data_IF_588385231310
#
_entry.id   IF_588385231310
#
_cell.length_a   1.000
_cell.length_b   1.000
_cell.length_c   1.000
_cell.angle_alpha   90.00
_cell.angle_beta   90.00
_cell.angle_gamma   90.00
#
_symmetry.space_group_name_H-M   'P 1'
#
loop_
_entity.id
_entity.type
_entity.pdbx_description
1 polymer ?
#
# COMPACT_ATOMS: atom_id res chain seq x y z
N UNK A 1 39.72 -33.51 56.66
CA UNK A 1 39.16 -34.38 55.02
C UNK A 1 37.91 -33.98 55.31
N UNK A 2 36.98 -32.69 54.15
CA UNK A 2 36.58 -32.57 53.69
C UNK A 2 35.98 -32.52 52.85
N UNK A 3 35.03 -33.58 51.98
CA UNK A 3 34.36 -34.38 50.95
C UNK A 3 33.77 -33.67 50.13
N UNK A 4 33.90 -32.27 48.95
CA UNK A 4 33.23 -31.68 48.55
C UNK A 4 32.53 -32.81 47.31
N UNK A 5 31.54 -33.24 47.28
CA UNK A 5 30.43 -33.67 46.30
C UNK A 5 30.19 -32.45 45.41
N UNK A 6 31.10 -32.81 44.32
CA UNK A 6 30.70 -31.66 42.99
C UNK A 6 28.68 -33.13 42.59
N UNK A 7 27.86 -31.90 43.08
CA UNK A 7 26.63 -31.38 42.39
C UNK A 7 26.47 -31.35 41.06
N UNK A 8 26.61 -32.01 39.87
CA UNK A 8 26.74 -32.08 38.35
C UNK A 8 24.80 -31.42 37.95
N UNK A 9 24.62 -30.12 38.21
CA UNK A 9 23.16 -29.61 37.85
C UNK A 9 22.85 -29.71 35.77
N UNK A 10 22.24 -30.68 36.08
CA UNK A 10 21.56 -31.10 34.87
C UNK A 10 20.36 -29.80 34.48
N UNK A 11 21.03 -29.69 33.87
CA UNK A 11 20.05 -28.04 33.25
C UNK A 11 19.18 -28.60 32.03
N UNK A 12 18.41 -29.32 32.66
CA UNK A 12 17.31 -29.77 31.92
C UNK A 12 16.46 -28.60 30.99
N UNK A 13 16.95 -28.19 29.66
CA UNK A 13 16.24 -27.33 28.88
C UNK A 13 14.98 -27.48 28.48
N UNK A 14 13.44 -27.86 29.74
CA UNK A 14 12.40 -27.81 28.68
C UNK A 14 12.02 -26.74 27.99
N UNK A 15 12.60 -27.46 26.57
CA UNK A 15 11.73 -26.32 25.57
C UNK A 15 10.67 -26.42 25.70
N UNK A 16 9.97 -25.51 25.68
CA UNK A 16 8.14 -25.34 26.00
C UNK A 16 8.29 -25.73 24.27
N UNK A 17 7.27 -26.92 24.21
CA UNK A 17 6.59 -27.05 22.34
C UNK A 17 5.97 -26.05 22.52
N UNK A 18 6.19 -24.60 22.26
CA UNK A 18 4.77 -24.19 22.10
C UNK A 18 3.88 -24.68 21.24
N UNK A 19 2.91 -24.63 21.05
CA UNK A 19 1.89 -25.35 19.78
C UNK A 19 2.16 -24.11 18.76
N UNK A 20 3.14 -24.56 17.66
CA UNK A 20 2.79 -23.64 16.47
C UNK A 20 1.81 -23.58 15.81
N UNK A 21 1.73 -22.45 15.52
CA UNK A 21 0.28 -21.86 14.66
C UNK A 21 0.23 -22.65 13.78
N UNK A 22 -1.07 -22.86 13.11
CA UNK A 22 -0.92 -23.83 11.73
C UNK A 22 -1.81 -23.05 10.95
N UNK A 23 -1.23 -23.44 9.88
CA UNK A 23 -2.00 -22.28 8.61
C UNK A 23 -3.39 -22.73 8.31
N UNK A 24 -4.03 -21.26 8.36
CA UNK A 24 -5.67 -21.44 7.76
C UNK A 24 -5.81 -22.20 6.05
N UNK A 25 -6.61 -23.02 6.20
CA UNK A 25 -7.17 -23.54 5.04
C UNK A 25 -8.21 -22.38 4.47
N UNK A 26 -7.80 -22.69 3.10
CA UNK A 26 -8.52 -21.72 1.64
C UNK A 26 -8.70 -22.17 0.88
N UNK A 27 -9.89 -21.79 -0.14
CA UNK A 27 -10.10 -22.12 -1.28
C UNK A 27 -10.66 -20.93 -2.12
N UNK A 28 -9.68 -20.73 -3.49
CA UNK A 28 -9.56 -19.51 -4.33
C UNK A 28 -9.71 -20.17 -5.85
N UNK A 29 -10.59 -19.23 -6.72
CA UNK A 29 -9.99 -19.40 -7.75
C UNK A 29 -8.85 -18.34 -9.15
N UNK A 30 -7.96 -19.41 -9.16
CA UNK A 30 -6.90 -18.19 -9.70
C UNK A 30 -7.42 -17.32 -10.58
N UNK A 31 -6.60 -16.51 -11.52
CA UNK A 31 -6.62 -15.51 -12.40
C UNK A 31 -6.57 -16.60 -14.00
N UNK A 32 -6.34 -18.30 -13.87
CA UNK A 32 -5.64 -18.67 -15.07
C UNK A 32 -7.01 -19.59 -14.78
N UNK A 33 -8.24 -18.85 -13.85
CA UNK A 33 -9.56 -20.10 -14.07
C UNK A 33 -9.42 -21.19 -13.31
N UNK A 34 -8.84 -21.56 -12.67
CA UNK A 34 -7.86 -23.03 -11.52
C UNK A 34 -8.32 -22.54 -10.60
N UNK A 35 -9.88 -23.26 -9.96
CA UNK A 35 -9.93 -23.73 -8.20
C UNK A 35 -8.64 -24.74 -7.89
N UNK A 36 -8.36 -23.74 -6.56
CA UNK A 36 -7.14 -24.43 -5.88
C UNK A 36 -7.56 -24.40 -4.21
N UNK A 37 -6.83 -25.38 -3.70
CA UNK A 37 -7.12 -25.43 -1.99
C UNK A 37 -5.81 -25.82 -1.42
N UNK A 38 -5.54 -24.63 -0.09
CA UNK A 38 -3.97 -24.81 0.17
C UNK A 38 -3.45 -26.24 0.62
N UNK A 39 -4.42 -26.63 1.42
CA UNK A 39 -4.35 -28.40 1.93
C UNK A 39 -3.98 -29.24 1.14
N UNK A 40 -5.50 -28.91 -0.01
CA UNK A 40 -5.64 -30.68 -0.83
C UNK A 40 -4.76 -30.44 -1.81
N UNK A 41 -4.14 -29.12 -2.55
CA UNK A 41 -3.36 -29.39 -4.12
C UNK A 41 -1.89 -28.93 -3.78
N UNK A 42 -1.89 -28.68 -2.32
CA UNK A 42 -0.27 -28.36 -1.99
C UNK A 42 0.32 -28.76 -0.32
N UNK A 43 -0.10 -28.61 0.77
CA UNK A 43 0.45 -29.31 1.70
C UNK A 43 0.35 -30.68 1.73
N UNK A 44 -0.64 -31.28 1.68
CA UNK A 44 -0.94 -32.43 1.68
C UNK A 44 -0.09 -33.96 0.60
N UNK A 45 0.36 -32.93 -0.32
CA UNK A 45 1.73 -33.58 -1.42
C UNK A 45 2.65 -32.60 -1.64
N UNK A 46 3.07 -32.70 0.01
CA UNK A 46 4.50 -32.16 0.20
C UNK A 46 4.74 -31.14 -0.11
N UNK A 47 4.28 -30.23 -0.56
CA UNK A 47 4.49 -29.05 -0.69
C UNK A 47 5.01 -27.54 0.05
N UNK A 48 6.02 -27.49 -0.17
CA UNK A 48 6.12 -26.04 0.47
C UNK A 48 5.41 -24.86 -0.60
N UNK A 49 4.58 -23.57 0.22
CA UNK A 49 4.17 -23.15 -0.28
C UNK A 49 4.54 -21.29 0.42
N UNK A 50 5.07 -20.75 -0.67
CA UNK A 50 4.89 -19.32 0.03
C UNK A 50 3.76 -18.38 -0.40
N UNK A 51 3.12 -17.95 0.35
CA UNK A 51 2.10 -16.94 -0.25
C UNK A 51 2.34 -15.38 0.16
N UNK A 52 1.95 -14.63 -0.96
CA UNK A 52 2.69 -13.47 -1.14
C UNK A 52 1.42 -12.20 -1.01
N UNK A 53 0.86 -11.62 -0.02
CA UNK A 53 -0.48 -10.90 -0.12
C UNK A 53 -0.11 -9.52 -0.34
N UNK A 54 -0.46 -8.76 -1.51
CA UNK A 54 -0.29 -7.81 -2.05
C UNK A 54 -1.37 -7.23 -2.45
N UNK A 55 -0.95 -6.00 -3.45
CA UNK A 55 -2.47 -5.12 -4.37
C UNK A 55 -1.59 -4.82 -5.93
N UNK A 56 -2.45 -5.24 -6.86
CA UNK A 56 -1.51 -4.49 -8.16
C UNK A 56 -1.20 -3.10 -7.68
N UNK A 57 -1.49 -2.51 -7.86
CA UNK A 57 -0.84 -1.22 -7.47
C UNK A 57 -0.18 -0.90 -5.97
N UNK A 58 0.43 -1.92 -5.47
CA UNK A 58 1.41 -1.76 -4.26
C UNK A 58 2.82 -1.14 -4.91
N UNK A 59 3.26 -0.18 -4.53
CA UNK A 59 4.67 0.22 -4.65
C UNK A 59 5.64 -0.80 -4.06
N UNK A 60 5.76 -0.88 -2.54
CA UNK A 60 6.66 -1.94 -2.49
C UNK A 60 6.18 -3.43 -3.05
N UNK A 61 5.22 -4.10 -3.20
CA UNK A 61 4.51 -5.26 -3.84
C UNK A 61 5.42 -5.32 -5.76
N UNK A 62 5.23 -4.16 -6.01
CA UNK A 62 5.85 -3.90 -7.65
C UNK A 62 7.42 -3.93 -7.51
N UNK A 63 7.83 -3.21 -6.27
CA UNK A 63 9.72 -3.04 -6.40
C UNK A 63 10.00 -4.82 -6.24
N UNK A 64 9.48 -5.43 -5.29
CA UNK A 64 9.74 -6.48 -5.40
C UNK A 64 9.67 -7.82 -6.00
N UNK A 65 8.41 -7.63 -7.02
CA UNK A 65 7.85 -8.40 -7.85
C UNK A 65 9.40 -9.55 -8.66
N UNK A 66 9.93 -8.49 -9.34
CA UNK A 66 11.29 -9.19 -10.10
C UNK A 66 12.00 -9.86 -9.43
N UNK A 67 12.41 -9.68 -8.10
CA UNK A 67 13.51 -10.29 -7.26
C UNK A 67 11.99 -11.61 -7.04
N UNK A 68 11.11 -11.93 -6.71
CA UNK A 68 10.14 -12.58 -6.66
C UNK A 68 10.11 -14.05 -7.39
N UNK A 69 9.93 -13.24 -8.95
CA UNK A 69 10.25 -14.05 -10.20
C UNK A 69 11.50 -14.82 -9.98
N UNK A 70 12.48 -14.30 -9.86
CA UNK A 70 13.67 -15.01 -9.36
C UNK A 70 13.83 -15.89 -8.73
N UNK A 71 13.44 -15.64 -7.39
CA UNK A 71 13.35 -16.54 -6.25
C UNK A 71 12.43 -17.92 -6.70
N UNK A 72 11.37 -17.30 -7.32
CA UNK A 72 10.44 -18.64 -7.50
C UNK A 72 11.22 -19.55 -8.77
N UNK A 73 11.89 -19.16 -9.52
CA UNK A 73 12.57 -20.01 -10.72
C UNK A 73 13.41 -20.63 -9.86
N UNK A 74 14.27 -20.13 -8.81
CA UNK A 74 15.14 -20.83 -8.28
C UNK A 74 14.47 -22.25 -7.52
N UNK A 75 13.33 -22.02 -6.86
CA UNK A 75 12.65 -23.37 -6.05
C UNK A 75 11.79 -24.04 -6.56
N UNK A 76 11.17 -23.61 -7.55
CA UNK A 76 10.25 -24.22 -8.05
C UNK A 76 10.21 -25.78 -8.88
N UNK A 77 11.53 -26.29 -8.43
CA UNK A 77 11.70 -27.16 -9.16
C UNK A 77 12.01 -28.23 -7.65
N UNK A 78 11.89 -27.59 -6.14
CA UNK A 78 12.32 -28.19 -4.75
C UNK A 78 11.30 -28.69 -3.97
N UNK A 79 9.81 -28.89 -4.77
CA UNK A 79 8.78 -28.64 -4.26
C UNK A 79 8.28 -27.53 -3.54
N UNK A 80 8.49 -26.29 -4.08
CA UNK A 80 7.78 -25.30 -3.52
C UNK A 80 6.79 -24.63 -4.54
N UNK A 81 5.98 -24.00 -4.11
CA UNK A 81 4.89 -23.52 -5.02
C UNK A 81 5.05 -21.49 -4.09
N UNK A 82 4.71 -20.85 -5.38
CA UNK A 82 4.60 -19.46 -4.60
C UNK A 82 2.87 -19.23 -5.61
N UNK A 83 2.19 -18.06 -3.77
CA UNK A 83 0.49 -17.93 -4.64
C UNK A 83 0.61 -16.62 -4.04
N UNK A 84 0.00 -15.74 -4.96
CA UNK A 84 -0.36 -14.09 -4.83
C UNK A 84 -1.54 -14.05 -4.53
N UNK A 85 -1.91 -13.26 -3.26
CA UNK A 85 -2.94 -13.34 -3.18
C UNK A 85 -3.22 -11.56 -2.72
N UNK A 86 -4.59 -10.61 -3.63
CA UNK A 86 -4.62 -9.50 -3.65
C UNK A 86 -5.91 -9.36 -2.63
N UNK A 87 -5.25 -8.24 -1.40
CA UNK A 87 -6.04 -7.72 -0.43
C UNK A 87 -6.77 -6.65 -0.75
N UNK A 88 -7.52 -6.72 -1.96
CA UNK A 88 -8.35 -5.33 -2.53
C UNK A 88 -9.18 -5.91 -3.27
N UNK A 89 -10.38 -5.45 -3.00
CA UNK A 89 -11.78 -5.52 -3.10
C UNK A 89 -12.19 -4.80 -4.99
N UNK A 90 -10.77 -4.19 -5.03
CA UNK A 90 -11.27 -3.52 -6.47
C UNK A 90 -9.81 -4.11 -7.53
N UNK A 91 -8.97 -4.78 -6.89
CA UNK A 91 -8.22 -6.21 -7.93
C UNK A 91 -8.83 -6.79 -8.46
N UNK A 92 -9.01 -6.85 -9.51
CA UNK A 92 -10.18 -8.21 -10.32
C UNK A 92 -9.21 -8.83 -11.40
N UNK A 93 -9.32 -9.63 -11.95
CA UNK A 93 -8.64 -10.59 -12.74
C UNK A 93 -7.83 -9.84 -14.15
N UNK A 94 -8.38 -8.71 -14.35
CA UNK A 94 -7.64 -8.18 -15.15
C UNK A 94 -6.10 -7.54 -14.57
N UNK A 95 -6.84 -7.06 -13.32
CA UNK A 95 -5.03 -5.93 -12.88
C UNK A 95 -4.57 -6.80 -12.56
N UNK A 96 -4.53 -8.35 -11.97
CA UNK A 96 -3.96 -9.24 -11.35
C UNK A 96 -2.86 -9.69 -12.61
N UNK A 97 -3.72 -10.21 -13.51
CA UNK A 97 -2.96 -10.77 -14.88
C UNK A 97 -2.09 -9.22 -15.12
N UNK A 98 -2.67 -8.59 -15.37
CA UNK A 98 -1.71 -7.11 -15.91
C UNK A 98 -0.51 -6.96 -14.95
N UNK A 99 -0.59 -7.18 -13.56
CA UNK A 99 0.23 -7.60 -12.56
C UNK A 99 1.69 -8.77 -12.95
N UNK A 100 1.08 -9.84 -12.97
CA UNK A 100 1.54 -11.02 -13.74
C UNK A 100 2.56 -10.70 -14.91
N UNK A 101 1.89 -10.35 -15.90
CA UNK A 101 2.32 -10.08 -17.49
C UNK A 101 3.63 -9.45 -17.02
N UNK A 102 3.78 -7.96 -16.49
CA UNK A 102 4.42 -6.74 -16.32
C UNK A 102 5.83 -6.95 -15.56
N UNK A 103 5.66 -8.19 -14.44
CA UNK A 103 6.94 -8.82 -13.72
C UNK A 103 7.49 -9.94 -13.80
N UNK A 104 6.68 -10.54 -15.13
CA UNK A 104 6.70 -11.96 -15.44
C UNK A 104 6.98 -12.84 -14.00
N UNK A 105 5.85 -12.84 -13.63
CA UNK A 105 5.41 -13.62 -12.45
C UNK A 105 4.68 -14.76 -12.76
N UNK A 106 5.23 -16.39 -12.82
CA UNK A 106 4.86 -17.42 -13.40
C UNK A 106 4.01 -18.27 -12.14
N UNK A 107 3.62 -17.61 -11.72
CA UNK A 107 2.86 -18.51 -10.57
C UNK A 107 1.67 -18.30 -10.17
N UNK A 108 0.70 -19.27 -9.52
CA UNK A 108 -0.73 -18.97 -9.17
C UNK A 108 -0.63 -17.10 -8.59
N UNK A 109 -1.69 -16.14 -9.42
CA UNK A 109 -2.08 -14.86 -8.36
C UNK A 109 -3.71 -15.18 -9.10
N UNK A 110 -4.16 -15.20 -7.44
CA UNK A 110 -5.83 -14.64 -7.33
C UNK A 110 -6.31 -13.31 -6.90
N UNK A 111 -7.22 -13.08 -7.58
CA UNK A 111 -8.03 -11.47 -7.68
C UNK A 111 -9.11 -11.77 -6.80
N UNK A 112 -9.57 -10.32 -6.66
CA UNK A 112 -10.88 -10.10 -5.82
C UNK A 112 -12.16 -11.37 -6.65
N UNK A 113 -12.13 -11.18 -7.32
CA UNK A 113 -13.15 -12.08 -8.31
C UNK A 113 -13.08 -13.64 -7.62
N UNK A 114 -11.36 -14.26 -7.57
CA UNK A 114 -11.13 -15.41 -7.09
C UNK A 114 -11.59 -15.69 -5.51
N UNK A 115 -11.74 -14.55 -4.90
CA UNK A 115 -12.22 -14.74 -3.14
C UNK A 115 -10.55 -14.35 -2.59
N UNK A 116 -9.67 -13.51 -3.46
CA UNK A 116 -8.38 -13.52 -2.90
C UNK A 116 -8.21 -12.53 -1.24
N UNK A 117 -9.32 -11.44 -1.40
CA UNK A 117 -9.79 -11.03 -0.16
C UNK A 117 -10.01 -11.75 1.20
N UNK A 118 -11.28 -12.48 1.47
CA UNK A 118 -11.21 -13.58 2.33
C UNK A 118 -9.97 -14.25 2.41
N UNK A 119 -8.98 -15.16 1.45
CA UNK A 119 -8.36 -15.78 2.05
C UNK A 119 -6.81 -15.26 2.94
N UNK A 120 -6.66 -14.00 1.96
CA UNK A 120 -5.89 -12.94 2.34
C UNK A 120 -5.73 -12.64 3.95
N UNK A 121 -7.16 -12.35 4.10
CA UNK A 121 -7.35 -11.94 5.73
C UNK A 121 -7.17 -12.70 6.41
N UNK A 122 -7.39 -14.25 6.42
CA UNK A 122 -7.18 -15.31 7.05
C UNK A 122 -5.56 -15.08 7.72
N UNK A 123 -4.82 -13.97 6.78
CA UNK A 123 -3.28 -13.76 7.40
C UNK A 123 -2.72 -12.14 7.44
N UNK A 124 -4.08 -11.60 7.70
CA UNK A 124 -4.04 -10.61 8.11
C UNK A 124 -4.73 -10.13 9.04
N UNK A 125 -5.17 -10.55 10.44
CA UNK A 125 -5.81 -10.22 11.90
C UNK A 125 -5.23 -10.81 12.93
N UNK A 126 -3.74 -10.40 12.52
CA UNK A 126 -2.74 -10.42 13.54
C UNK A 126 -2.48 -11.75 14.51
N UNK A 127 -3.28 -13.12 13.93
CA UNK A 127 -3.15 -14.37 14.15
C UNK A 127 -1.65 -14.90 14.35
N UNK A 128 -0.75 -14.66 13.08
CA UNK A 128 0.36 -15.55 13.19
C UNK A 128 1.64 -14.29 14.07
N UNK A 129 1.35 -12.73 13.49
CA UNK A 129 1.94 -12.18 13.95
C UNK A 129 1.46 -10.74 13.44
N UNK A 130 2.28 -9.17 14.00
CA UNK A 130 1.63 -8.22 13.69
C UNK A 130 1.59 -8.29 11.98
N UNK A 131 0.47 -6.97 11.86
CA UNK A 131 0.83 -6.97 9.99
C UNK A 131 1.35 -5.83 9.55
N UNK A 132 1.97 -5.53 9.25
CA UNK A 132 2.49 -4.15 8.60
C UNK A 132 2.00 -3.69 6.98
N UNK A 133 1.22 -4.45 6.75
CA UNK A 133 0.96 -4.15 5.26
C UNK A 133 1.80 -4.50 4.31
N UNK A 134 1.25 -4.68 2.69
CA UNK A 134 1.88 -5.42 1.97
C UNK A 134 2.91 -5.11 1.12
N UNK A 135 4.07 -5.76 0.65
CA UNK A 135 3.98 -7.08 0.24
C UNK A 135 4.12 -7.34 1.62
N UNK A 136 3.36 -9.16 2.36
CA UNK A 136 3.25 -9.51 3.42
C UNK A 136 3.63 -10.83 3.06
N UNK A 137 4.96 -11.49 3.60
CA UNK A 137 4.95 -13.03 2.94
C UNK A 137 4.99 -13.85 3.88
N UNK A 138 4.49 -15.21 3.80
CA UNK A 138 4.09 -16.46 4.31
C UNK A 138 4.64 -17.47 3.85
N UNK A 139 5.55 -18.65 4.42
CA UNK A 139 6.12 -19.64 3.89
C UNK A 139 5.43 -20.29 4.60
N UNK A 140 4.96 -21.93 4.56
CA UNK A 140 3.95 -22.83 4.85
C UNK A 140 4.83 -23.98 4.83
N UNK A 141 4.92 -25.19 5.81
CA UNK A 141 5.34 -26.31 5.40
C UNK A 141 4.35 -27.22 5.04
N UNK A 142 4.78 -28.35 4.47
CA UNK A 142 3.52 -29.54 4.50
C UNK A 142 2.59 -30.07 5.83
N UNK A 143 3.21 -29.70 6.74
CA UNK A 143 2.88 -29.60 8.16
C UNK A 143 2.11 -28.67 8.57
N UNK A 144 1.99 -27.81 8.06
CA UNK A 144 1.05 -26.73 8.33
C UNK A 144 2.01 -25.53 9.09
N UNK A 145 2.57 -25.77 9.25
CA UNK A 145 3.57 -24.94 10.16
C UNK A 145 4.12 -23.40 9.37
N UNK A 146 3.86 -22.31 9.79
CA UNK A 146 3.58 -20.84 9.38
C UNK A 146 5.65 -20.85 9.79
N UNK A 147 6.27 -19.81 9.00
CA UNK A 147 7.16 -18.96 8.93
C UNK A 147 6.53 -17.62 8.54
N UNK A 148 6.68 -16.85 9.52
CA UNK A 148 5.89 -15.12 9.56
C UNK A 148 6.61 -14.07 9.06
N UNK A 149 6.19 -13.57 7.87
CA UNK A 149 7.01 -12.61 6.84
C UNK A 149 8.20 -12.28 7.67
N UNK A 150 9.04 -13.14 6.87
CA UNK A 150 10.59 -12.82 6.91
C UNK A 150 11.12 -11.11 5.89
N UNK A 151 10.75 -10.61 6.34
CA UNK A 151 10.60 -9.16 5.78
C UNK A 151 11.81 -8.43 6.63
N UNK A 152 12.68 -7.57 5.32
CA UNK A 152 13.75 -6.78 5.96
C UNK A 152 13.89 -5.21 5.82
N UNK A 153 14.15 -3.91 6.36
CA UNK A 153 14.09 -2.88 6.47
C UNK A 153 13.87 -2.24 4.45
N UNK A 154 15.10 -3.06 3.78
CA UNK A 154 14.89 -2.67 2.37
C UNK A 154 14.82 -4.19 1.80
N UNK A 155 14.55 -4.01 0.25
CA UNK A 155 14.52 -4.77 -0.61
C UNK A 155 15.27 -5.96 -0.70
N UNK A 156 16.58 -5.46 0.04
CA UNK A 156 17.61 -6.58 -0.13
C UNK A 156 17.63 -7.38 0.53
N UNK A 157 17.64 -6.87 1.46
CA UNK A 157 17.37 -7.93 3.18
C UNK A 157 16.02 -8.28 3.34
N UNK A 158 14.88 -8.34 2.43
CA UNK A 158 13.80 -8.98 2.77
C UNK A 158 13.65 -9.95 1.53
N UNK A 159 14.43 -10.00 0.56
CA UNK A 159 14.63 -11.03 -0.92
C UNK A 159 16.13 -11.96 0.06
N UNK A 160 17.08 -11.37 0.69
CA UNK A 160 18.04 -12.56 1.33
C UNK A 160 17.10 -13.61 2.70
N UNK A 161 16.01 -12.48 3.48
CA UNK A 161 15.49 -13.29 4.48
C UNK A 161 14.59 -14.65 3.69
N UNK A 162 13.71 -14.28 2.63
CA UNK A 162 12.87 -15.03 2.28
C UNK A 162 13.82 -16.35 1.69
N UNK A 163 14.71 -15.99 0.67
CA UNK A 163 16.13 -17.13 0.10
C UNK A 163 16.66 -18.05 1.41
N UNK A 164 16.96 -17.00 2.60
CA UNK A 164 16.95 -17.73 3.86
C UNK A 164 16.13 -18.89 4.44
N UNK A 165 15.11 -18.11 4.37
CA UNK A 165 13.70 -18.86 5.10
C UNK A 165 13.13 -20.34 3.99
N UNK A 166 13.31 -20.06 2.71
CA UNK A 166 12.50 -21.04 1.74
C UNK A 166 13.71 -21.67 1.68
N UNK A 167 15.32 -21.74 1.43
CA UNK A 167 16.30 -22.70 2.13
C UNK A 167 16.33 -23.77 3.25
N UNK A 168 15.95 -22.88 3.82
CA UNK A 168 15.61 -24.10 5.73
C UNK A 168 14.72 -24.69 5.22
N UNK A 169 13.23 -24.03 4.89
CA UNK A 169 12.00 -24.98 4.26
C UNK A 169 12.58 -26.56 3.49
N UNK A 170 12.97 -25.89 2.80
CA UNK A 170 13.78 -27.08 1.69
C UNK A 170 14.30 -28.19 2.45
N UNK A 171 15.43 -27.86 3.19
CA UNK A 171 16.11 -28.33 3.42
C UNK A 171 15.12 -29.20 4.71
N UNK A 172 14.49 -28.48 5.47
CA UNK A 172 13.41 -29.54 6.38
C UNK A 172 12.35 -30.84 5.66
N UNK A 173 12.63 -30.81 4.38
CA UNK A 173 11.82 -31.97 3.63
C UNK A 173 12.47 -32.99 3.96
N UNK A 174 13.88 -32.97 4.10
CA UNK A 174 14.44 -34.62 4.20
C UNK A 174 14.52 -35.12 5.57
N UNK A 175 13.80 -34.79 6.23
CA UNK A 175 13.71 -35.00 7.79
C UNK A 175 11.62 -36.19 7.45
N UNK A 176 11.87 -37.19 7.52
CA UNK A 176 10.26 -37.49 7.52
C UNK A 176 9.61 -36.53 8.50
N UNK A 177 8.64 -36.22 8.08
CA UNK A 177 7.43 -35.48 8.99
C UNK A 177 6.10 -36.43 9.36
N UNK A 178 5.82 -36.20 9.91
CA UNK A 178 4.16 -36.56 11.02
C UNK A 178 3.37 -36.64 10.08
N UNK A 179 2.31 -37.69 9.64
CA UNK A 179 0.71 -37.01 8.66
C UNK A 179 0.38 -35.86 9.14
N UNK A 180 -0.16 -35.65 7.67
CA UNK A 180 -0.78 -34.18 7.85
C UNK A 180 -2.03 -33.80 8.58
N UNK A 181 -1.82 -33.26 9.55
CA UNK A 181 -3.08 -32.50 9.73
C UNK A 181 -3.96 -32.01 9.41
N UNK A 182 -5.08 -32.18 9.90
CA UNK A 182 -6.92 -32.07 9.40
C UNK A 182 -6.81 -30.49 9.50
N UNK A 183 -7.51 -29.32 8.75
CA UNK A 183 -7.53 -28.26 8.48
C UNK A 183 -8.68 -27.53 10.15
N UNK A 184 -7.68 -26.74 10.59
CA UNK A 184 -8.73 -26.22 11.48
C UNK A 184 -9.98 -25.48 10.89
N UNK A 185 -11.23 -25.97 11.09
CA UNK A 185 -12.37 -25.02 10.87
C UNK A 185 -13.02 -23.72 11.56
N UNK A 186 -12.01 -22.60 11.55
CA UNK A 186 -12.88 -21.65 11.97
C UNK A 186 -14.15 -21.13 12.12
N UNK A 187 -14.91 -21.33 11.18
CA UNK A 187 -16.20 -20.89 10.81
C UNK A 187 -17.23 -21.68 11.54
N UNK A 188 -16.58 -22.40 12.78
CA UNK A 188 -18.21 -22.53 13.99
C UNK A 188 -17.83 -21.77 15.05
N UNK A 189 -19.07 -21.46 15.23
CA UNK A 189 -18.74 -20.10 16.92
C UNK A 189 -18.23 -21.14 17.75
N UNK A 190 -17.53 -20.33 18.74
CA UNK A 190 -17.62 -21.01 20.04
C UNK A 190 -18.80 -20.52 20.91
N UNK A 191 -18.85 -21.72 21.70
CA UNK A 191 -20.40 -21.30 22.66
C UNK A 191 -19.96 -20.35 23.32
N UNK A 192 -20.90 -19.79 23.83
CA UNK A 192 -21.08 -18.69 24.97
C UNK A 192 -20.67 -19.42 26.16
N UNK A 193 -19.90 -18.66 27.46
CA UNK A 193 -19.76 -19.25 28.08
C UNK A 193 -20.64 -19.28 29.30
N UNK A 194 -20.64 -20.20 30.48
CA UNK A 194 -22.08 -20.92 30.86
C UNK A 194 -22.21 -19.69 32.00
N UNK A 195 -23.74 -19.65 32.30
CA UNK A 195 -24.38 -18.81 32.92
C UNK A 195 -24.45 -18.94 34.41
N UNK A 196 -24.19 -18.61 35.51
CA UNK A 196 -24.57 -19.33 36.90
C UNK A 196 -26.10 -19.58 37.27
N UNK A 197 -26.44 -20.44 37.74
CA UNK A 197 -27.77 -21.01 38.12
C UNK A 197 -28.52 -20.67 39.31
N UNK A 198 -29.51 -20.61 39.66
CA UNK A 198 -30.56 -19.77 39.80
C UNK A 198 -30.88 -19.51 41.13
N UNK A 199 -31.65 -18.26 40.89
CA UNK A 199 -31.90 -17.35 42.15
C UNK A 199 -33.69 -17.59 41.78
N UNK A 200 -34.63 -18.71 42.73
CA UNK A 200 -35.90 -18.74 42.83
C UNK A 200 -36.54 -17.51 43.17
N UNK A 201 -37.67 -16.98 42.72
CA UNK A 201 -38.72 -16.15 43.62
C UNK A 201 -39.92 -16.42 42.61
N UNK A 202 -40.80 -17.36 43.30
CA UNK A 202 -42.30 -17.83 43.11
C UNK A 202 -42.54 -16.28 43.39
N UNK A 203 -43.84 -15.47 42.30
CA UNK A 203 -44.88 -14.66 42.34
C UNK A 203 -45.38 -15.16 41.54
N UNK A 204 -46.87 -14.73 41.15
CA UNK A 204 -47.86 -15.02 39.71
C UNK A 204 -47.89 -13.94 39.31
N UNK A 205 -47.78 -13.97 37.49
CA UNK A 205 -48.63 -13.23 36.86
C UNK A 205 -49.74 -12.66 36.83
N UNK A 206 -49.90 -11.50 36.73
CA UNK A 206 -51.78 -10.89 36.24
C UNK A 206 -52.10 -11.46 34.72
N UNK A 207 -53.31 -11.75 34.37
CA UNK A 207 -53.47 -11.65 33.07
C UNK A 207 -53.14 -10.57 32.01
N UNK A 208 -53.24 -11.08 30.55
CA UNK A 208 -53.10 -9.91 29.42
C UNK A 208 -53.77 -9.02 28.96
N UNK A 209 -53.96 -7.74 28.77
CA UNK A 209 -55.00 -6.89 28.34
C UNK A 209 -55.50 -7.57 27.19
N UNK A 210 -56.78 -7.27 26.46
CA UNK A 210 -57.12 -7.57 25.31
C UNK A 210 -56.94 -6.81 24.41
N UNK A 211 -57.22 -6.72 22.94
CA UNK A 211 -56.30 -5.70 21.58
C UNK A 211 -57.65 -5.10 21.52
N UNK A 212 -57.13 -3.34 21.23
CA UNK A 212 -58.45 -2.52 20.95
C UNK A 212 -58.04 -2.30 19.45
N UNK A 213 -59.57 -2.10 18.45
CA UNK A 213 -59.39 -2.26 17.03
C UNK A 213 -58.25 -1.32 16.46
N UNK A 214 -57.28 -1.51 15.63
CA UNK A 214 -56.55 -0.31 14.57
C UNK A 214 -57.78 0.19 13.91
N UNK A 215 -57.65 1.29 13.86
CA UNK A 215 -58.10 2.46 12.81
C UNK A 215 -57.64 2.45 11.63
N UNK A 216 -58.27 2.05 10.04
CA UNK A 216 -57.60 2.26 9.06
C UNK A 216 -57.84 3.64 8.49
N UNK A 217 -56.80 4.58 8.61
CA UNK A 217 -56.64 5.75 7.77
C UNK A 217 -55.51 5.65 6.56
N UNK A 218 -55.60 5.49 5.10
CA UNK A 218 -54.94 5.80 4.46
C UNK A 218 -53.77 6.75 4.66
N UNK A 219 -52.41 6.78 4.85
CA UNK A 219 -51.44 7.66 4.11
C UNK A 219 -51.36 8.38 2.91
N UNK A 220 -51.61 9.68 3.17
CA UNK A 220 -51.20 10.34 1.99
C UNK A 220 -49.88 10.37 1.08
N UNK A 221 -49.75 10.18 -0.34
CA UNK A 221 -48.37 10.43 -0.58
C UNK A 221 -47.64 11.31 -0.67
N UNK A 222 -46.14 10.94 0.20
CA UNK A 222 -45.58 11.40 0.62
C UNK A 222 -44.93 11.99 -1.18
N UNK A 223 -44.71 13.67 -1.08
CA UNK A 223 -44.17 14.44 -2.36
C UNK A 223 -42.64 13.90 -2.67
N UNK A 224 -42.41 13.52 -3.55
CA UNK A 224 -40.90 13.44 -4.39
C UNK A 224 -39.96 14.69 -4.09
N UNK A 225 -39.19 14.27 -3.03
CA UNK A 225 -38.14 15.09 -2.13
C UNK A 225 -36.83 15.65 -3.70
N UNK A 226 -37.01 16.10 -4.07
CA UNK A 226 -35.78 16.83 -5.12
C UNK A 226 -34.61 17.01 -4.28
N UNK A 227 -33.33 16.54 -4.58
CA UNK A 227 -32.52 16.15 -4.22
C UNK A 227 -31.93 17.65 -4.34
N UNK A 228 -31.49 18.36 -2.86
CA UNK A 228 -31.07 19.26 -2.71
C UNK A 228 -29.38 19.16 -3.54
N UNK A 229 -29.18 19.91 -4.46
CA UNK A 229 -27.87 20.14 -5.49
C UNK A 229 -26.49 20.52 -4.23
N UNK A 230 -25.95 19.61 -3.88
CA UNK A 230 -24.30 19.85 -2.78
C UNK A 230 -23.77 19.86 -3.60
N UNK A 231 -22.98 21.55 -3.54
CA UNK A 231 -21.60 21.70 -3.94
C UNK A 231 -20.48 20.68 -3.78
N UNK A 232 -20.27 20.22 -4.97
CA UNK A 232 -18.93 19.10 -4.63
C UNK A 232 -17.80 19.71 -5.60
N UNK A 233 -16.76 19.74 -5.06
CA UNK A 233 -14.82 20.27 -5.46
C UNK A 233 -14.90 18.63 -6.35
N UNK A 234 -14.91 18.69 -7.68
CA UNK A 234 -14.96 18.32 -8.76
C UNK A 234 -13.04 18.47 -9.03
N UNK A 235 -11.85 17.85 -8.74
CA UNK A 235 -10.71 18.08 -9.19
C UNK A 235 -10.17 17.02 -10.39
N UNK A 236 -9.85 17.19 -11.28
CA UNK A 236 -9.49 16.01 -12.15
C UNK A 236 -8.24 16.64 -12.89
N UNK A 237 -7.50 15.45 -13.05
CA UNK A 237 -6.02 15.66 -13.75
C UNK A 237 -5.07 14.65 -13.55
N UNK A 238 -3.94 15.39 -14.18
CA UNK A 238 -2.83 14.14 -13.83
C UNK A 238 -1.33 14.96 -13.70
N UNK A 239 -0.78 14.20 -12.72
CA UNK A 239 0.50 14.58 -12.28
C UNK A 239 1.65 13.94 -13.35
N UNK A 240 2.64 14.56 -13.71
CA UNK A 240 3.94 14.51 -14.53
C UNK A 240 5.09 14.96 -13.96
N UNK A 241 6.17 14.12 -14.12
CA UNK A 241 7.69 14.96 -14.55
C UNK A 241 8.07 14.48 -15.64
N UNK A 242 8.45 15.56 -16.37
CA UNK A 242 9.30 15.29 -17.69
C UNK A 242 8.62 14.52 -18.83
N UNK A 243 7.29 14.76 -18.77
CA UNK A 243 6.20 14.04 -19.29
C UNK A 243 5.77 12.74 -19.10
N UNK A 244 6.64 12.20 -18.21
CA UNK A 244 6.49 10.83 -17.55
C UNK A 244 5.54 11.22 -16.49
N UNK A 245 4.06 10.16 -16.86
CA UNK A 245 3.38 10.28 -15.70
C UNK A 245 3.65 9.78 -13.85
N UNK A 246 3.41 10.58 -13.40
CA UNK A 246 4.12 9.92 -11.34
C UNK A 246 2.65 9.31 -11.30
N UNK A 247 2.17 8.08 -11.08
CA UNK A 247 1.35 7.73 -10.64
C UNK A 247 1.89 7.19 -8.94
N UNK A 248 0.79 7.12 -8.57
CA UNK A 248 0.74 6.59 -6.94
C UNK A 248 1.11 7.40 -5.74
N UNK A 249 1.47 8.85 -6.58
CA UNK A 249 1.84 9.69 -5.16
C UNK A 249 0.78 10.26 -4.74
N UNK A 250 0.72 10.27 -3.30
CA UNK A 250 0.29 10.51 -2.02
C UNK A 250 0.04 11.86 -2.37
N UNK A 251 -1.43 12.63 -2.08
CA UNK A 251 -1.85 13.81 -2.13
C UNK A 251 -2.72 13.96 -0.79
N UNK A 252 -2.19 15.10 0.20
CA UNK A 252 -3.17 15.17 1.21
C UNK A 252 -4.08 16.72 1.13
N UNK A 253 -5.06 16.64 1.34
CA UNK A 253 -6.39 17.55 1.85
C UNK A 253 -6.22 17.88 2.74
N UNK A 254 -6.02 19.03 2.88
CA UNK A 254 -6.29 19.49 4.53
C UNK A 254 -7.57 20.03 4.24
N UNK A 255 -8.87 19.74 4.99
CA UNK A 255 -9.89 21.04 4.65
C UNK A 255 -10.68 20.97 6.08
N UNK A 256 -11.15 21.98 6.51
CA UNK A 256 -11.70 22.16 7.86
C UNK A 256 -10.64 21.55 8.91
N UNK A 257 -9.83 21.70 9.02
CA UNK A 257 -8.90 20.58 9.90
C UNK A 257 -9.17 19.01 9.67
N UNK A 258 -9.57 18.66 8.69
CA UNK A 258 -9.94 17.15 8.47
C UNK A 258 -9.01 16.61 7.23
N UNK A 259 -8.48 15.58 7.16
CA UNK A 259 -7.20 15.07 6.60
C UNK A 259 -7.62 14.48 6.00
N UNK A 260 -7.69 14.63 3.99
CA UNK A 260 -8.43 13.63 3.28
C UNK A 260 -7.24 13.21 1.97
N UNK A 261 -6.88 11.59 2.10
CA UNK A 261 -5.39 11.23 1.68
C UNK A 261 -6.21 10.71 0.29
N UNK A 262 -5.51 11.33 -0.53
CA UNK A 262 -6.01 11.07 -1.74
C UNK A 262 -4.52 10.51 -2.71
N UNK A 263 -4.23 10.10 -3.88
CA UNK A 263 -3.24 9.27 -4.90
C UNK A 263 -3.53 9.45 -6.38
N UNK A 264 -2.67 9.98 -7.13
CA UNK A 264 -2.24 9.34 -8.28
C UNK A 264 -2.66 7.70 -8.74
N UNK A 265 -3.38 7.43 -9.92
CA UNK A 265 -3.54 6.39 -10.44
C UNK A 265 -2.13 5.98 -10.96
N UNK A 266 -2.31 4.58 -11.16
CA UNK A 266 -0.73 4.60 -11.84
C UNK A 266 -0.60 5.25 -13.20
N UNK A 267 -1.05 5.86 -13.96
CA UNK A 267 -0.72 6.44 -15.07
C UNK A 267 -0.80 7.79 -14.63
N UNK A 268 -0.47 8.25 -13.27
CA UNK A 268 -0.85 9.69 -12.68
C UNK A 268 -1.62 10.31 -12.88
N UNK A 269 -3.18 9.97 -13.00
CA UNK A 269 -4.21 10.64 -13.09
C UNK A 269 -4.69 10.38 -11.68
N UNK A 270 -5.74 12.04 -11.10
CA UNK A 270 -6.10 11.92 -9.78
C UNK A 270 -7.35 12.28 -10.33
N UNK A 271 -8.81 11.65 -9.15
CA UNK A 271 -9.64 12.41 -9.41
C UNK A 271 -10.35 12.54 -7.97
N UNK A 272 -10.57 13.82 -7.62
CA UNK A 272 -10.73 13.80 -5.77
C UNK A 272 -12.64 14.85 -6.06
N UNK A 273 -13.28 14.13 -5.73
CA UNK A 273 -14.66 14.28 -5.36
C UNK A 273 -14.57 14.47 -4.01
N UNK A 274 -15.44 16.27 -3.55
CA UNK A 274 -15.32 16.29 -2.31
C UNK A 274 -17.02 16.63 -1.96
N UNK A 275 -17.82 16.24 -1.53
CA UNK A 275 -19.04 16.90 -0.98
C UNK A 275 -18.93 17.97 -0.32
N UNK A 276 -18.95 19.58 -1.05
CA UNK A 276 -18.78 20.64 -0.37
C UNK A 276 -20.51 20.66 0.44
N UNK A 277 -20.28 20.39 1.60
CA UNK A 277 -21.72 20.28 1.92
C UNK A 277 -22.31 21.61 2.99
N UNK A 278 -20.84 22.38 2.95
CA UNK A 278 -20.74 23.51 3.96
C UNK A 278 -20.67 24.86 3.35
N UNK A 279 -21.46 25.99 3.43
CA UNK A 279 -20.92 27.37 2.68
C UNK A 279 -20.11 28.05 3.22
N UNK A 280 -19.07 27.65 3.89
CA UNK A 280 -17.87 27.99 5.18
C UNK A 280 -16.39 28.02 4.07
N UNK A 281 -15.87 29.05 3.78
CA UNK A 281 -14.89 29.30 3.32
C UNK A 281 -13.21 29.03 4.43
N UNK A 282 -13.13 27.84 4.49
CA UNK A 282 -12.11 27.01 5.27
C UNK A 282 -10.73 27.02 4.47
N UNK A 283 -9.53 27.48 5.12
CA UNK A 283 -8.47 26.80 4.50
C UNK A 283 -8.23 25.90 4.15
N UNK A 284 -8.67 25.34 2.79
CA UNK A 284 -8.21 24.12 2.41
C UNK A 284 -6.93 24.14 1.40
N UNK A 285 -6.05 22.90 1.95
CA UNK A 285 -4.72 22.81 1.69
C UNK A 285 -4.51 21.69 1.17
N UNK A 286 -4.38 21.49 -0.47
CA UNK A 286 -4.17 20.24 -1.03
C UNK A 286 -2.20 20.46 -0.82
N UNK A 287 -1.85 18.97 -0.30
CA UNK A 287 -0.35 18.73 -0.74
C UNK A 287 0.11 17.72 -1.86
N UNK A 288 1.16 17.42 -1.97
CA UNK A 288 1.60 16.95 -2.73
C UNK A 288 2.93 15.59 -1.90
N UNK A 289 2.69 14.44 -2.21
CA UNK A 289 3.80 14.29 -0.82
C UNK A 289 4.96 13.49 -2.07
N UNK A 290 5.59 14.57 -2.56
CA UNK A 290 6.69 14.14 -3.72
C UNK A 290 7.62 14.60 -3.46
N UNK A 291 8.49 14.37 -2.21
CA UNK A 291 9.60 15.10 -1.73
C UNK A 291 10.95 13.89 -2.47
N UNK A 292 11.76 14.36 -3.20
CA UNK A 292 12.80 13.43 -3.87
C UNK A 292 14.19 13.92 -3.13
N UNK A 293 15.08 12.84 -2.72
CA UNK A 293 16.35 13.40 -3.02
C UNK A 293 17.13 14.74 -3.67
N UNK A 294 17.70 15.79 -2.92
CA UNK A 294 18.13 16.88 -4.05
C UNK A 294 18.92 16.57 -4.68
N UNK A 295 19.31 15.28 -4.39
CA UNK A 295 20.77 15.20 -5.84
C UNK A 295 19.81 14.23 -6.75
N UNK A 296 19.04 14.10 -6.67
CA UNK A 296 17.75 12.93 -7.51
C UNK A 296 18.03 13.58 -9.01
N UNK A 297 18.87 12.80 -10.34
CA UNK A 297 18.71 13.35 -11.23
C UNK A 297 19.22 15.06 -11.27
N UNK A 298 20.35 15.46 -10.77
CA UNK A 298 20.94 16.13 -10.64
C UNK A 298 21.93 16.04 -11.09
N UNK A 299 23.11 16.54 -12.16
CA UNK A 299 24.07 15.92 -12.87
C UNK A 299 24.73 17.20 -12.73
N UNK A 300 26.24 17.24 -13.48
CA UNK A 300 27.38 17.78 -13.81
C UNK A 300 26.86 18.82 -15.27
N UNK A 301 26.51 17.62 -15.65
CA UNK A 301 25.47 18.39 -17.14
C UNK A 301 24.45 19.35 -17.15
N UNK A 302 24.24 19.43 -15.89
CA UNK A 302 22.96 20.59 -15.45
C UNK A 302 23.73 22.03 -15.53
N UNK A 303 24.91 21.56 -14.53
CA UNK A 303 25.60 22.89 -14.09
C UNK A 303 26.04 23.18 -15.54
N UNK A 304 26.05 22.41 -16.58
CA UNK A 304 26.49 23.06 -17.64
C UNK A 304 25.47 24.12 -18.68
N UNK A 305 24.59 23.09 -18.22
CA UNK A 305 23.55 24.17 -19.07
C UNK A 305 22.59 25.49 -18.64
N UNK A 306 23.23 25.67 -17.39
CA UNK A 306 22.67 26.58 -16.74
C UNK A 306 24.18 27.85 -16.69
N UNK A 307 25.00 26.93 -16.79
CA UNK A 307 26.19 27.89 -17.50
C UNK A 307 26.19 28.70 -18.78
N UNK A 308 25.76 27.90 -19.84
CA UNK A 308 25.38 28.33 -21.11
C UNK A 308 24.09 28.99 -20.91
N UNK A 309 23.44 28.67 -20.27
CA UNK A 309 22.21 30.05 -19.98
C UNK A 309 22.58 31.24 -19.36
N UNK A 310 23.40 31.34 -18.09
CA UNK A 310 24.03 32.65 -17.77
C UNK A 310 24.48 33.32 -19.01
N UNK A 311 25.78 32.55 -19.59
CA UNK A 311 26.78 33.26 -20.86
C UNK A 311 25.75 33.49 -22.12
N UNK A 312 24.49 33.66 -22.21
CA UNK A 312 23.45 33.26 -23.22
C UNK A 312 24.25 32.80 -24.66
N UNK A 313 24.54 31.23 -24.36
CA UNK A 313 25.14 30.64 -25.28
C UNK A 313 23.92 29.87 -25.88
N UNK A 314 23.39 29.39 -24.72
CA UNK A 314 21.97 28.86 -24.85
C UNK A 314 20.78 29.25 -24.02
N UNK A 315 19.71 29.91 -24.59
CA UNK A 315 18.79 30.14 -23.79
C UNK A 315 17.69 28.75 -23.24
N UNK A 316 17.52 28.71 -21.89
CA UNK A 316 15.96 28.59 -21.37
C UNK A 316 14.83 29.13 -22.02
N UNK A 317 13.85 28.22 -23.06
CA UNK A 317 12.95 28.82 -23.35
C UNK A 317 11.80 27.96 -22.98
N UNK A 318 12.14 27.29 -22.23
CA UNK A 318 10.59 26.36 -21.24
C UNK A 318 10.55 27.24 -19.45
N UNK A 319 9.73 27.86 -19.20
CA UNK A 319 9.35 27.68 -18.01
C UNK A 319 9.60 27.12 -16.89
N UNK A 320 9.58 25.80 -17.04
CA UNK A 320 10.16 23.86 -16.19
C UNK A 320 11.87 24.69 -16.15
N UNK A 321 12.66 25.22 -16.85
CA UNK A 321 13.78 25.25 -16.85
C UNK A 321 14.46 26.36 -16.48
N UNK A 322 13.53 27.32 -16.62
CA UNK A 322 14.08 28.35 -15.80
C UNK A 322 13.73 28.25 -14.22
N UNK A 323 12.27 27.72 -13.88
CA UNK A 323 12.44 27.35 -12.63
C UNK A 323 13.36 26.49 -11.76
N UNK A 324 13.64 25.38 -12.80
CA UNK A 324 14.40 24.34 -12.20
C UNK A 324 16.22 25.06 -11.96
N UNK A 325 16.13 25.98 -13.09
CA UNK A 325 17.32 26.93 -12.72
C UNK A 325 18.19 27.79 -11.69
N UNK A 326 16.73 28.46 -11.05
CA UNK A 326 16.41 28.85 -10.09
C UNK A 326 16.80 28.39 -8.73
N UNK A 327 18.07 27.88 -8.24
CA UNK A 327 18.36 26.82 -7.30
C UNK A 327 18.44 27.71 -5.66
N UNK A 328 18.39 28.37 -5.73
CA UNK A 328 18.44 29.24 -4.48
C UNK A 328 16.87 30.01 -4.71
N UNK A 329 15.93 30.03 -5.57
CA UNK A 329 14.40 30.13 -5.49
C UNK A 329 14.46 31.86 -5.40
N UNK A 330 15.33 32.92 -5.58
CA UNK A 330 15.32 33.91 -5.77
C UNK A 330 15.00 34.92 -6.44
N UNK A 331 14.62 34.40 -7.87
CA UNK A 331 13.94 34.92 -9.14
C UNK A 331 14.58 35.16 -10.13
N UNK A 332 16.26 34.78 -9.86
CA UNK A 332 17.14 35.55 -10.76
C UNK A 332 18.18 34.35 -11.33
N UNK A 333 18.24 33.94 -12.28
CA UNK A 333 18.96 32.13 -12.67
C UNK A 333 20.45 33.11 -12.85
N UNK A 334 21.61 32.54 -11.97
CA UNK A 334 22.84 33.12 -11.87
C UNK A 334 23.78 32.51 -11.39
N UNK A 335 25.29 32.70 -11.46
CA UNK A 335 26.29 32.10 -10.83
C UNK A 335 26.36 31.42 -9.31
N UNK A 336 25.11 32.41 -8.39
CA UNK A 336 25.12 31.87 -7.25
C UNK A 336 24.43 30.70 -7.08
N UNK A 337 23.07 30.45 -8.08
CA UNK A 337 22.64 29.39 -8.29
C UNK A 337 23.47 27.93 -8.81
N UNK A 338 24.81 28.44 -9.66
CA UNK A 338 25.76 27.17 -9.75
C UNK A 338 26.80 26.98 -8.84
N UNK A 339 26.84 27.85 -7.90
CA UNK A 339 27.30 27.25 -6.82
C UNK A 339 27.12 26.48 -5.87
N UNK A 340 25.64 26.92 -5.30
CA UNK A 340 24.97 26.07 -4.43
C UNK A 340 24.65 24.84 -5.19
N UNK A 341 24.16 24.33 -6.51
CA UNK A 341 24.14 23.33 -7.19
C UNK A 341 25.31 22.56 -7.43
N UNK A 342 26.56 23.03 -7.45
CA UNK A 342 27.49 22.36 -7.37
C UNK A 342 27.79 21.65 -5.54
N UNK A 343 27.92 22.65 -5.01
CA UNK A 343 27.61 22.51 -3.44
C UNK A 343 26.87 21.07 -3.10
N UNK A 344 25.93 20.32 -3.70
CA UNK A 344 25.08 19.63 -3.09
C UNK A 344 25.53 18.64 -4.35
N UNK A 345 25.69 18.31 -5.81
CA UNK A 345 26.43 17.50 -6.31
C UNK A 345 27.81 17.31 -5.59
N UNK A 346 28.57 17.87 -5.38
CA UNK A 346 30.13 17.71 -4.35
C UNK A 346 29.66 17.02 -3.26
N UNK A 347 28.08 16.97 -2.60
CA UNK A 347 27.66 16.44 -1.52
C UNK A 347 28.68 17.40 -0.15
N UNK A 348 28.80 18.72 -0.35
CA UNK A 348 28.88 19.50 0.27
C UNK A 348 27.55 20.25 1.15
N UNK A 349 26.71 19.93 0.82
CA UNK A 349 25.49 20.26 1.54
C UNK A 349 24.49 19.29 1.17
N UNK A 350 23.46 18.87 1.64
CA UNK A 350 22.54 17.95 1.50
C UNK A 350 21.29 18.49 1.04
N UNK A 351 21.08 19.73 1.56
CA UNK A 351 20.04 20.45 0.84
C UNK A 351 19.92 21.90 -0.03
N UNK A 352 19.03 22.32 -0.87
CA UNK A 352 19.65 23.85 -1.03
C UNK A 352 18.54 24.73 -0.59
N UNK A 353 19.22 26.36 -0.49
CA UNK A 353 18.80 26.95 0.98
C UNK A 353 17.38 27.68 0.74
N UNK A 354 16.89 28.11 0.18
CA UNK A 354 15.49 28.95 -0.16
C UNK A 354 14.59 27.35 -0.76
N UNK A 355 14.92 26.74 -1.72
CA UNK A 355 14.78 25.60 -2.10
C UNK A 355 13.92 24.38 -2.14
N UNK A 356 12.70 23.90 -2.16
CA UNK A 356 12.28 22.04 -1.52
C UNK A 356 13.06 21.75 -3.23
N UNK A 357 13.29 20.30 -2.60
CA UNK A 357 13.88 19.15 -4.01
C UNK A 357 13.30 19.64 -5.17
N UNK A 358 11.47 19.51 -5.33
CA UNK A 358 10.80 19.78 -6.08
C UNK A 358 9.72 21.19 -5.95
N UNK A 359 9.12 21.52 -6.53
CA UNK A 359 8.04 22.43 -7.13
C UNK A 359 7.02 21.68 -8.42
N UNK A 360 5.98 22.26 -8.07
CA UNK A 360 4.66 22.15 -8.86
C UNK A 360 3.77 23.32 -9.41
N UNK A 361 4.20 22.92 -10.75
CA UNK A 361 3.32 23.58 -12.16
C UNK A 361 1.55 22.92 -11.74
N UNK A 362 0.79 24.10 -11.98
CA UNK A 362 -0.59 23.65 -11.87
C UNK A 362 -1.11 24.26 -13.35
N UNK A 363 -1.57 23.63 -14.08
CA UNK A 363 -1.93 23.94 -15.05
C UNK A 363 -3.69 23.40 -16.26
N UNK A 364 -4.03 24.28 -16.73
CA UNK A 364 -5.64 24.44 -17.31
C UNK A 364 -5.01 24.51 -18.78
N UNK A 365 -5.89 23.67 -19.11
CA UNK A 365 -5.84 24.08 -21.24
C UNK A 365 -5.87 25.37 -21.46
N UNK A 366 -6.03 26.77 -20.92
CA UNK A 366 -5.89 28.20 -21.39
C UNK A 366 -5.48 28.90 -20.09
N UNK A 367 -4.91 28.23 -19.11
CA UNK A 367 -3.97 28.95 -18.07
C UNK A 367 -3.09 28.28 -17.29
N UNK A 368 -2.01 28.97 -17.02
CA UNK A 368 -1.36 28.94 -15.84
C UNK A 368 -1.49 29.21 -14.45
N UNK A 369 -1.90 28.42 -13.90
CA UNK A 369 -3.16 28.99 -12.55
C UNK A 369 -2.21 29.25 -11.26
N UNK A 370 -0.96 28.33 -11.07
CA UNK A 370 0.22 28.57 -9.93
C UNK A 370 1.11 27.92 -10.46
N UNK A 371 2.44 28.25 -9.88
CA UNK A 371 3.71 27.56 -9.16
C UNK A 371 3.73 27.46 -7.57
N UNK A 372 4.08 26.11 -7.50
CA UNK A 372 4.01 26.31 -5.52
C UNK A 372 4.96 25.20 -5.21
N UNK A 373 6.01 24.60 -4.25
CA UNK A 373 6.03 24.28 -3.21
C UNK A 373 5.25 23.80 -2.75
N UNK A 374 4.32 24.61 -2.51
CA UNK A 374 3.61 24.03 -1.11
C UNK A 374 2.19 23.96 -1.21
N UNK A 375 1.12 24.45 -0.22
CA UNK A 375 0.11 23.75 -0.02
C UNK A 375 -0.89 25.17 -1.42
N UNK A 376 -1.36 24.59 -1.91
CA UNK A 376 -2.55 25.43 -2.83
C UNK A 376 -3.95 25.68 -2.35
N UNK A 377 -4.44 27.23 -2.52
CA UNK A 377 -5.05 27.31 -1.90
C UNK A 377 -6.85 27.02 -1.91
N UNK A 378 -8.17 27.02 -1.05
CA UNK A 378 -8.97 26.61 -1.50
C UNK A 378 -9.92 27.54 -2.84
N UNK A 379 -9.21 28.86 -2.61
CA UNK A 379 -10.10 29.61 -4.48
C UNK A 379 -9.32 29.40 -5.47
N UNK A 380 -7.93 29.22 -5.45
CA UNK A 380 -7.53 27.98 -6.85
C UNK A 380 -8.37 26.76 -7.19
N UNK A 381 -8.03 26.32 -5.83
CA UNK A 381 -8.82 24.59 -6.13
C UNK A 381 -10.35 24.83 -6.83
N UNK A 382 -10.85 25.70 -6.16
CA UNK A 382 -12.07 26.07 -6.72
C UNK A 382 -12.38 26.49 -7.81
N UNK A 383 -11.12 27.82 -8.27
CA UNK A 383 -10.79 28.01 -9.64
C UNK A 383 -11.14 26.46 -10.73
N UNK A 384 -10.07 25.65 -10.41
CA UNK A 384 -10.07 24.02 -11.13
C UNK A 384 -11.12 22.94 -10.80
N UNK A 385 -12.17 23.64 -10.10
CA UNK A 385 -13.08 22.06 -9.95
C UNK A 385 -14.13 22.32 -10.99
N UNK A 386 -14.67 21.06 -12.03
CA UNK A 386 -15.25 20.68 -12.67
C UNK A 386 -14.47 20.86 -14.16
N UNK A 387 -12.88 21.07 -13.93
CA UNK A 387 -11.90 21.34 -15.42
C UNK A 387 -11.20 19.79 -14.94
N UNK A 388 -10.78 20.24 -16.72
CA UNK A 388 -9.45 19.09 -16.32
C UNK A 388 -8.52 20.39 -16.19
N UNK A 389 -7.24 19.83 -15.32
CA UNK A 389 -6.19 19.99 -15.21
C UNK A 389 -4.73 19.26 -14.89
N UNK A 390 -3.49 19.59 -15.58
CA UNK A 390 -2.28 18.63 -14.52
C UNK A 390 -1.83 19.90 -13.96
N UNK A 391 -0.64 18.64 -13.14
CA UNK A 391 0.32 19.27 -12.33
C UNK A 391 1.20 18.62 -12.78
N UNK A 392 2.40 19.62 -13.31
CA UNK A 392 3.73 19.26 -13.63
C UNK A 392 4.96 19.27 -12.32
N UNK A 393 5.39 18.44 -12.61
CA UNK A 393 6.57 18.31 -10.85
C UNK A 393 7.71 19.00 -12.21
N UNK A 394 8.71 19.89 -11.14
CA UNK A 394 9.88 20.45 -11.36
C UNK A 394 11.13 19.98 -10.56
N UNK A 395 12.02 19.29 -11.21
CA UNK A 395 13.13 19.02 -10.14
C UNK A 395 13.54 20.00 -9.94
N UNK A 396 14.41 20.74 -8.99
CA UNK A 396 15.19 21.77 -8.86
C UNK A 396 16.62 21.25 -8.67
N UNK A 397 17.31 22.10 -9.74
CA UNK A 397 19.24 21.65 -10.28
C UNK A 397 18.51 20.96 -11.47
N UNK A 398 17.39 20.47 -11.83
CA UNK A 398 17.69 19.27 -13.34
C UNK A 398 16.54 20.10 -14.02
N UNK A 399 17.76 20.31 -15.32
CA UNK A 399 16.97 21.13 -16.61
C UNK A 399 17.17 20.62 -17.56
N UNK A 400 17.50 19.17 -17.70
CA UNK A 400 17.73 18.44 -18.59
C UNK A 400 16.53 17.94 -19.18
#
# INVERSE_FOLDING_TARGET
MRSFGTICLILLVTSGLFAQKKARDFKVTTTDKKSIELYKDYLNKGKIVMLKIFFVDCPPCNDIAPSISNLYKQYRTQNVEFIELSNKTWDFDAGVIGYKLKYDLPFPGVSNDGGSVEASNLYSDNYFGPFFGTPTFIIIRPDGTVTWDPRGITRNETVAKLDAALAEAVKSLSIPTPPPPTPVDTTKPTPPPPIPTPVDTTKPTPPPPIPTPVDTTNPKPVPPTIPKLVDTLHLSGKLSLNSTTLGLVKMNLIWNEKSYNFSTDIIGKFKIDLVDTFKNSGSAMLTIDYNQDYTAGVSTSDLILIQKHILGVLRFSDYKQLLAADVDSNGDINVVDLLELRKLILGLTDKLPNSPSVQFIWQSPNNLIRNSSGPISYSDLKSLSGKSFDIQVVKIGNVN
#
